data_IF_593000132688
#
_entry.id   IF_593000132688
#
_cell.length_a   1.000
_cell.length_b   1.000
_cell.length_c   1.000
_cell.angle_alpha   90.00
_cell.angle_beta   90.00
_cell.angle_gamma   90.00
#
_symmetry.space_group_name_H-M   'P 1'
#
loop_
_entity.id
_entity.type
_entity.pdbx_description
1 polymer ?
#
# COMPACT_ATOMS: atom_id res chain seq x y z
N UNK A 1 21.87 -11.33 -0.25
CA UNK A 1 21.83 -10.32 0.50
C UNK A 1 20.27 -10.74 1.18
N UNK A 2 20.23 -10.26 2.50
CA UNK A 2 18.65 -10.32 3.30
C UNK A 2 17.85 -9.90 2.74
N UNK A 3 17.22 -9.74 1.73
CA UNK A 3 16.20 -9.01 1.39
C UNK A 3 15.62 -9.92 0.13
N UNK A 4 14.14 -10.20 0.14
CA UNK A 4 13.58 -11.01 -0.99
C UNK A 4 12.57 -9.84 -1.67
N UNK A 5 12.43 -9.68 -3.00
CA UNK A 5 11.83 -8.99 -3.54
C UNK A 5 10.37 -9.54 -3.99
N UNK A 6 9.34 -8.73 -3.65
CA UNK A 6 7.89 -9.27 -4.22
C UNK A 6 7.49 -8.21 -5.05
N UNK A 7 7.17 -9.08 -6.18
CA UNK A 7 6.95 -8.54 -7.90
C UNK A 7 5.22 -9.16 -7.99
N UNK A 8 4.15 -8.52 -7.53
CA UNK A 8 3.14 -8.58 -7.61
C UNK A 8 2.73 -7.93 -9.37
N UNK A 9 1.92 -9.30 -10.08
CA UNK A 9 1.51 -8.83 -10.98
C UNK A 9 0.09 -9.21 -11.71
N UNK A 10 -0.62 -8.93 -12.13
CA UNK A 10 -2.06 -8.98 -12.97
C UNK A 10 -2.13 -8.46 -14.34
N UNK A 11 -2.57 -8.98 -15.29
CA UNK A 11 -2.42 -8.99 -16.79
C UNK A 11 -1.44 -7.54 -17.73
N UNK A 12 -0.26 -7.74 -16.72
CA UNK A 12 0.53 -6.39 -17.73
C UNK A 12 2.12 -7.51 -17.13
N UNK A 13 1.77 -8.54 -18.17
CA UNK A 13 3.43 -9.35 -18.46
C UNK A 13 4.10 -8.87 -19.06
N UNK A 14 3.98 -8.05 -20.20
CA UNK A 14 5.08 -7.38 -21.58
C UNK A 14 5.33 -6.32 -20.25
N UNK A 15 4.75 -5.50 -19.40
CA UNK A 15 5.59 -4.10 -18.62
C UNK A 15 6.48 -5.13 -17.49
N UNK A 16 5.98 -6.14 -16.68
CA UNK A 16 6.58 -7.22 -15.81
C UNK A 16 7.97 -7.45 -16.43
N UNK A 17 7.83 -8.11 -17.93
CA UNK A 17 9.30 -8.82 -18.46
C UNK A 17 10.00 -7.22 -18.81
N UNK A 18 10.02 -6.47 -19.70
CA UNK A 18 10.61 -5.37 -19.44
C UNK A 18 11.49 -4.73 -18.13
N UNK A 19 10.77 -4.59 -17.26
CA UNK A 19 11.01 -4.55 -16.16
C UNK A 19 11.85 -5.21 -15.23
N UNK A 20 11.48 -6.47 -15.24
CA UNK A 20 12.69 -7.63 -14.71
C UNK A 20 13.76 -7.66 -15.46
N UNK A 21 14.06 -7.34 -16.83
CA UNK A 21 15.30 -7.22 -17.71
C UNK A 21 16.24 -6.07 -16.65
N UNK A 22 15.24 -4.85 -16.54
CA UNK A 22 15.88 -3.64 -16.34
C UNK A 22 16.59 -3.68 -14.57
N UNK A 23 16.04 -4.29 -13.86
CA UNK A 23 15.91 -4.17 -12.68
C UNK A 23 16.83 -5.03 -12.01
N UNK A 24 16.74 -6.52 -12.52
CA UNK A 24 17.88 -7.73 -12.12
C UNK A 24 19.02 -7.45 -11.79
N UNK A 25 19.72 -6.19 -13.01
CA UNK A 25 21.30 -6.17 -13.00
C UNK A 25 21.47 -5.10 -11.13
N UNK A 26 20.68 -4.75 -10.94
CA UNK A 26 20.21 -3.71 -9.62
C UNK A 26 19.87 -4.83 -8.05
N UNK A 27 19.04 -6.04 -8.63
CA UNK A 27 18.96 -6.94 -7.13
C UNK A 27 19.77 -8.62 -7.12
N UNK A 28 21.09 -7.82 -7.24
CA UNK A 28 21.53 -9.01 -7.32
C UNK A 28 22.67 -9.18 -6.27
N UNK A 29 21.99 -10.67 -5.53
CA UNK A 29 22.43 -11.39 -4.35
C UNK A 29 20.50 -11.15 -3.12
N UNK A 30 19.43 -10.91 -4.25
CA UNK A 30 18.03 -10.92 -3.49
C UNK A 30 17.76 -12.21 -4.00
N UNK A 31 16.26 -12.34 -3.31
CA UNK A 31 15.59 -13.58 -3.44
C UNK A 31 14.59 -12.73 -4.35
N UNK A 32 13.63 -13.76 -6.03
CA UNK A 32 13.06 -12.41 -6.27
C UNK A 32 11.83 -13.44 -6.72
N UNK A 33 10.49 -13.12 -6.28
CA UNK A 33 9.57 -13.64 -6.16
C UNK A 33 8.66 -12.51 -6.65
N UNK A 34 8.01 -13.34 -8.03
CA UNK A 34 6.80 -12.76 -9.01
C UNK A 34 5.50 -13.05 -8.08
N UNK A 35 4.40 -12.92 -8.37
CA UNK A 35 3.34 -13.49 -8.26
C UNK A 35 2.24 -13.16 -8.85
N UNK A 36 1.92 -14.20 -10.10
CA UNK A 36 0.77 -13.56 -10.63
C UNK A 36 -0.46 -13.66 -10.14
N UNK A 37 -1.54 -12.96 -10.55
CA UNK A 37 -3.03 -12.73 -10.08
C UNK A 37 -3.67 -12.43 -10.85
N UNK A 38 -3.40 -13.64 -12.33
CA UNK A 38 -4.29 -14.04 -13.32
C UNK A 38 -4.62 -15.33 -13.44
N UNK A 39 -5.33 -15.85 -12.78
CA UNK A 39 -5.74 -17.29 -12.49
C UNK A 39 -5.79 -18.29 -14.22
N UNK A 40 -6.74 -17.12 -14.76
CA UNK A 40 -6.50 -17.81 -16.35
C UNK A 40 -5.58 -17.93 -17.08
N UNK A 41 -4.34 -17.26 -16.84
CA UNK A 41 -3.02 -17.09 -17.58
C UNK A 41 -1.69 -17.48 -17.19
N UNK A 42 -0.92 -18.16 -17.27
CA UNK A 42 0.57 -18.69 -16.84
C UNK A 42 1.07 -17.68 -17.86
N UNK A 43 2.16 -17.51 -16.90
CA UNK A 43 3.19 -16.55 -17.58
C UNK A 43 4.47 -17.50 -17.09
N UNK A 44 4.37 -18.86 -16.59
CA UNK A 44 5.75 -19.50 -16.64
C UNK A 44 6.85 -19.62 -17.87
N UNK A 45 6.07 -19.37 -18.76
CA UNK A 45 6.56 -19.45 -20.39
C UNK A 45 7.74 -18.38 -20.57
N UNK A 46 7.00 -17.05 -20.18
CA UNK A 46 7.80 -15.91 -20.31
C UNK A 46 9.08 -15.66 -19.06
N UNK A 47 8.53 -16.19 -17.80
CA UNK A 47 9.64 -16.02 -17.11
C UNK A 47 10.57 -16.82 -16.89
N UNK A 48 10.88 -18.06 -17.87
CA UNK A 48 11.84 -18.72 -17.88
C UNK A 48 13.14 -18.25 -18.25
N UNK A 49 13.25 -17.36 -18.33
CA UNK A 49 14.61 -16.79 -19.28
C UNK A 49 14.80 -15.94 -18.29
N UNK A 50 14.44 -16.12 -16.76
CA UNK A 50 15.34 -15.35 -15.91
C UNK A 50 15.35 -16.41 -14.58
N UNK A 51 16.24 -17.22 -14.70
CA UNK A 51 16.64 -18.44 -13.83
C UNK A 51 16.84 -18.06 -12.62
N UNK A 52 16.52 -16.74 -11.86
CA UNK A 52 16.73 -16.17 -10.49
C UNK A 52 15.43 -15.98 -10.23
N UNK A 53 14.35 -16.28 -10.63
CA UNK A 53 13.16 -15.58 -10.39
C UNK A 53 11.82 -16.55 -10.28
N UNK A 54 11.78 -17.25 -8.91
CA UNK A 54 10.33 -17.56 -8.79
C UNK A 54 9.45 -17.14 -9.03
N UNK A 55 8.34 -17.97 -9.35
CA UNK A 55 6.99 -17.53 -10.05
C UNK A 55 6.03 -18.44 -8.86
N UNK A 56 4.78 -17.83 -8.53
CA UNK A 56 3.91 -17.82 -7.50
C UNK A 56 2.65 -17.30 -8.54
N UNK A 57 2.14 -18.66 -9.09
CA UNK A 57 0.80 -18.36 -9.67
C UNK A 57 -0.43 -18.69 -8.58
N UNK A 58 -1.37 -17.69 -8.28
CA UNK A 58 -2.41 -17.23 -7.80
C UNK A 58 -3.70 -18.40 -8.44
N UNK A 59 -4.43 -19.07 -7.68
CA UNK A 59 -5.54 -20.11 -8.12
C UNK A 59 -6.74 -19.61 -8.34
N UNK A 60 -7.02 -18.12 -7.90
CA UNK A 60 -7.83 -17.41 -8.26
C UNK A 60 -7.41 -15.98 -8.11
N UNK A 61 -8.12 -14.68 -8.31
CA UNK A 61 -7.72 -13.27 -8.25
C UNK A 61 -7.95 -13.13 -6.72
N UNK A 62 -6.67 -12.50 -5.72
CA UNK A 62 -6.65 -12.14 -4.21
C UNK A 62 -6.23 -10.46 -4.43
N UNK A 63 -6.23 -9.95 -5.62
CA UNK A 63 -5.78 -8.67 -5.36
C UNK A 63 -5.04 -8.48 -4.50
N UNK A 64 -4.27 -7.14 -4.53
CA UNK A 64 -3.37 -6.91 -4.22
C UNK A 64 -3.06 -7.17 -3.17
N UNK A 65 -3.46 -6.84 -2.37
CA UNK A 65 -3.30 -7.29 -0.77
C UNK A 65 -3.07 -8.57 -0.60
N UNK A 66 -4.19 -9.51 -1.10
CA UNK A 66 -3.98 -10.70 -1.07
C UNK A 66 -2.77 -11.22 -2.37
N UNK A 67 -2.22 -10.93 -3.13
CA UNK A 67 -1.34 -11.05 -3.87
C UNK A 67 0.16 -11.01 -3.25
N UNK A 68 0.34 -9.32 -2.58
CA UNK A 68 1.43 -9.34 -2.21
C UNK A 68 1.84 -10.10 -0.62
N UNK A 69 0.95 -10.17 0.30
CA UNK A 69 0.41 -11.33 0.99
C UNK A 69 0.99 -12.57 1.07
N UNK A 70 0.55 -13.58 0.16
CA UNK A 70 1.06 -14.81 -0.47
C UNK A 70 2.60 -14.68 -1.08
N UNK A 71 3.40 -13.37 -1.97
CA UNK A 71 4.88 -13.36 -1.76
C UNK A 71 5.41 -12.89 -0.59
N UNK A 72 5.04 -12.13 0.19
CA UNK A 72 6.02 -12.14 1.34
C UNK A 72 5.93 -13.25 2.61
N UNK A 73 4.46 -14.20 2.02
CA UNK A 73 4.77 -15.47 2.92
C UNK A 73 5.54 -16.82 2.99
N UNK A 74 6.41 -16.32 1.13
CA UNK A 74 7.31 -17.96 0.79
C UNK A 74 8.95 -16.58 0.86
N UNK A 75 8.54 -15.71 1.23
CA UNK A 75 9.72 -15.13 1.16
C UNK A 75 10.74 -15.29 2.43
N UNK A 76 11.91 -16.02 1.96
CA UNK A 76 12.78 -16.70 3.13
C UNK A 76 14.02 -15.46 3.96
N UNK A 77 13.77 -14.18 3.53
CA UNK A 77 14.52 -13.09 4.29
C UNK A 77 13.73 -12.55 5.05
N UNK A 78 14.22 -11.60 5.86
CA UNK A 78 13.49 -11.09 7.28
C UNK A 78 13.55 -9.42 6.63
N UNK A 79 14.35 -8.79 5.05
CA UNK A 79 13.44 -7.41 4.83
C UNK A 79 12.84 -7.95 3.73
N UNK A 80 11.68 -7.19 3.27
CA UNK A 80 10.82 -7.12 2.04
C UNK A 80 11.11 -6.17 0.72
N UNK A 81 11.88 -6.09 -0.40
CA UNK A 81 11.47 -4.93 -1.31
C UNK A 81 10.23 -5.74 -2.06
N UNK A 82 9.25 -4.37 -1.63
CA UNK A 82 7.73 -4.29 -2.18
C UNK A 82 8.16 -3.66 -3.74
N UNK A 83 7.72 -3.87 -4.81
CA UNK A 83 8.22 -3.50 -6.00
C UNK A 83 7.11 -3.76 -7.30
N UNK A 84 6.16 -2.84 -7.45
CA UNK A 84 5.52 -3.27 -8.60
C UNK A 84 5.81 -3.61 -9.89
N UNK A 85 5.19 -4.29 -10.94
CA UNK A 85 5.93 -4.32 -12.17
C UNK A 85 5.81 -3.54 -12.72
N UNK A 86 5.54 -2.55 -12.78
CA UNK A 86 5.55 -1.25 -13.29
C UNK A 86 6.67 0.05 -12.40
N UNK A 87 7.04 -0.51 -11.62
CA UNK A 87 8.68 0.10 -11.50
C UNK A 87 9.37 0.17 -11.90
N UNK A 88 10.67 1.05 -12.02
CA UNK A 88 11.95 1.02 -12.22
C UNK A 88 12.97 1.22 -11.46
N UNK A 89 13.93 0.73 -10.74
CA UNK A 89 15.23 1.01 -10.27
C UNK A 89 15.68 1.84 -10.69
N UNK A 90 16.12 2.95 -10.77
CA UNK A 90 17.32 3.37 -11.20
C UNK A 90 18.57 3.25 -10.95
N UNK A 91 19.00 2.65 -9.73
CA UNK A 91 20.21 2.30 -8.95
C UNK A 91 19.91 1.15 -7.77
N UNK A 92 20.90 0.97 -7.00
CA UNK A 92 20.74 -0.33 -5.78
C UNK A 92 20.84 0.59 -5.06
N UNK A 93 20.37 2.31 -4.41
CA UNK A 93 20.09 2.88 -3.22
C UNK A 93 19.38 2.43 -2.61
N UNK A 94 18.20 1.35 -2.82
CA UNK A 94 17.78 0.76 -1.94
C UNK A 94 18.13 -0.06 -0.95
N UNK A 95 19.42 -0.39 -1.04
CA UNK A 95 20.22 -1.25 0.44
C UNK A 95 20.77 0.02 1.56
N UNK A 96 20.26 1.16 1.16
CA UNK A 96 20.58 2.19 2.17
C UNK A 96 19.18 1.91 3.51
N UNK A 97 18.35 1.78 3.00
CA UNK A 97 17.16 1.67 3.47
C UNK A 97 17.33 -0.06 4.33
N UNK A 98 17.94 -0.85 3.93
CA UNK A 98 18.25 -1.83 4.85
C UNK A 98 19.13 -1.93 5.84
N UNK A 99 20.22 -0.89 5.78
CA UNK A 99 21.05 -0.77 7.21
C UNK A 99 19.94 0.02 8.11
N UNK A 100 18.96 1.42 7.53
CA UNK A 100 18.39 1.80 8.27
C UNK A 100 17.18 0.96 9.44
N UNK A 101 16.57 -0.08 8.00
CA UNK A 101 15.88 -1.22 9.33
C UNK A 101 16.98 -2.19 9.94
N UNK A 102 18.02 -2.46 10.15
CA UNK A 102 18.90 -3.53 10.80
C UNK A 102 19.22 -2.76 11.82
N UNK A 103 19.92 -1.06 11.57
CA UNK A 103 19.75 -0.40 13.15
C UNK A 103 18.66 -0.04 14.15
N UNK A 104 16.89 -0.12 13.42
CA UNK A 104 16.05 0.18 13.94
C UNK A 104 14.82 -0.52 14.08
N UNK A 105 15.06 -1.44 15.30
CA UNK A 105 13.48 -2.77 15.35
C UNK A 105 12.53 -2.12 15.45
N UNK A 106 11.90 -0.30 15.53
CA UNK A 106 10.95 -0.48 15.43
C UNK A 106 10.49 0.34 14.17
N UNK A 107 11.51 0.55 13.37
CA UNK A 107 11.57 0.88 11.87
C UNK A 107 10.73 -0.60 11.15
N UNK A 108 9.28 0.16 10.57
CA UNK A 108 8.26 -0.86 10.27
C UNK A 108 9.10 -0.99 8.69
N UNK A 109 9.12 0.29 8.62
CA UNK A 109 9.19 0.79 6.43
C UNK A 109 10.49 1.80 6.28
N UNK A 110 10.90 1.58 5.57
CA UNK A 110 11.37 2.82 4.11
C UNK A 110 10.47 3.00 2.50
N UNK A 111 9.94 4.41 2.21
CA UNK A 111 9.22 4.50 1.72
C UNK A 111 10.44 5.27 0.95
N UNK A 112 10.01 5.13 -0.50
CA UNK A 112 11.25 5.42 -1.90
C UNK A 112 10.68 6.89 -2.61
N UNK A 113 11.62 7.35 -3.31
CA UNK A 113 10.69 8.83 -4.08
C UNK A 113 10.53 8.18 -5.42
N UNK A 114 9.51 8.35 -5.63
CA UNK A 114 9.05 7.83 -7.47
C UNK A 114 8.98 9.20 -8.28
N UNK A 115 9.53 9.07 -9.22
CA UNK A 115 9.82 9.74 -10.48
C UNK A 115 8.60 9.55 -11.08
N UNK A 116 7.87 10.75 -11.47
CA UNK A 116 6.75 10.40 -12.35
C UNK A 116 7.14 10.57 -13.85
N UNK A 117 6.30 10.01 -14.78
CA UNK A 117 6.35 10.78 -16.46
C UNK A 117 7.33 11.85 -16.80
N UNK A 118 6.44 12.90 -16.08
CA UNK A 118 6.20 14.38 -15.89
C UNK A 118 7.45 15.08 -15.12
N UNK A 119 8.41 14.45 -14.71
CA UNK A 119 9.77 14.79 -13.72
C UNK A 119 9.25 14.93 -12.30
N UNK A 120 8.10 14.87 -12.08
CA UNK A 120 7.63 15.01 -10.54
C UNK A 120 8.15 14.32 -9.82
N UNK A 121 8.56 13.98 -8.55
CA UNK A 121 8.54 13.55 -7.29
C UNK A 121 7.81 13.61 -6.55
N UNK A 122 7.29 12.18 -5.82
CA UNK A 122 6.46 11.96 -5.28
C UNK A 122 6.69 10.72 -4.13
N UNK A 123 5.56 10.55 -3.13
CA UNK A 123 6.04 9.81 -2.28
C UNK A 123 6.47 9.61 -0.43
N UNK A 124 6.60 10.90 -0.78
CA UNK A 124 6.14 11.43 0.92
C UNK A 124 5.00 12.30 1.17
N UNK A 125 4.52 11.59 2.20
CA UNK A 125 2.69 11.83 2.68
C UNK A 125 2.66 12.25 3.42
N UNK A 126 1.30 12.65 3.87
CA UNK A 126 0.83 12.50 5.01
C UNK A 126 -0.48 12.76 5.01
N UNK A 127 -1.23 12.89 6.97
CA UNK A 127 -2.40 12.57 6.76
C UNK A 127 -3.12 13.70 7.77
N UNK A 128 -3.96 13.55 7.94
CA UNK A 128 -5.03 14.87 8.22
C UNK A 128 -6.33 14.63 8.67
N UNK A 129 -7.01 15.12 9.53
CA UNK A 129 -9.11 14.74 9.98
C UNK A 129 -9.30 15.93 9.63
N UNK A 130 -9.94 15.81 8.58
CA UNK A 130 -11.11 17.17 7.95
C UNK A 130 -12.38 16.52 7.51
N UNK A 131 -13.39 16.94 8.34
CA UNK A 131 -14.77 17.23 7.62
C UNK A 131 -15.01 15.90 7.93
N UNK A 132 -14.48 15.06 9.35
CA UNK A 132 -15.29 13.82 9.77
C UNK A 132 -14.61 12.88 8.96
N UNK A 133 -13.82 13.03 8.11
CA UNK A 133 -12.70 12.34 6.90
C UNK A 133 -11.47 12.53 7.40
N UNK A 134 -10.71 11.15 7.31
CA UNK A 134 -9.04 10.97 7.34
C UNK A 134 -8.56 11.46 6.08
N UNK A 135 -7.71 12.23 5.36
CA UNK A 135 -7.73 12.94 3.78
C UNK A 135 -6.31 12.82 4.41
N UNK A 136 -5.52 12.51 2.87
CA UNK A 136 -4.40 12.03 2.84
C UNK A 136 -3.98 13.35 1.40
N UNK A 137 -2.48 13.88 1.60
CA UNK A 137 -1.81 14.65 0.78
C UNK A 137 -0.49 14.26 0.27
N UNK A 138 0.04 14.59 -0.78
CA UNK A 138 1.64 14.32 -1.14
C UNK A 138 2.24 15.64 -0.64
N UNK A 139 3.50 15.43 -0.10
CA UNK A 139 4.21 16.75 0.74
C UNK A 139 5.16 16.42 -0.25
N UNK A 140 6.28 17.85 -0.40
CA UNK A 140 7.55 17.90 -0.99
C UNK A 140 8.44 16.95 -0.40
N UNK A 141 8.77 16.25 -1.43
CA UNK A 141 9.86 15.05 -1.04
C UNK A 141 11.78 15.19 -0.94
N UNK A 142 11.83 16.67 -0.49
CA UNK A 142 12.76 17.47 -0.57
C UNK A 142 13.88 16.83 0.24
N UNK A 143 13.50 16.39 1.51
CA UNK A 143 14.15 15.88 2.62
C UNK A 143 13.52 14.45 3.56
N UNK A 144 14.40 13.63 3.87
CA UNK A 144 14.10 12.11 4.85
C UNK A 144 13.25 12.61 6.18
N UNK A 145 12.61 11.52 6.28
CA UNK A 145 11.76 11.79 7.68
C UNK A 145 10.52 10.74 7.69
N UNK A 146 9.59 11.15 8.98
CA UNK A 146 8.59 10.36 8.99
C UNK A 146 7.09 10.71 7.46
N UNK A 147 7.20 9.11 7.27
CA UNK A 147 6.34 8.79 6.27
C UNK A 147 4.88 8.51 6.82
N UNK A 148 3.49 8.86 6.62
CA UNK A 148 2.23 8.58 6.92
C UNK A 148 1.70 7.12 6.54
N UNK A 149 2.35 6.74 5.74
CA UNK A 149 2.21 5.77 4.66
C UNK A 149 3.61 5.11 4.11
N UNK A 150 4.31 3.85 3.62
CA UNK A 150 5.36 3.04 2.98
C UNK A 150 3.70 2.85 1.98
N UNK A 151 4.68 3.07 0.47
CA UNK A 151 3.50 2.76 -0.76
C UNK A 151 3.75 1.61 -1.23
N UNK A 152 3.08 0.76 -1.04
CA UNK A 152 2.80 -0.75 -1.87
C UNK A 152 3.31 -0.76 -2.84
N UNK A 153 3.99 -0.44 -3.86
CA UNK A 153 4.38 -0.25 -4.90
C UNK A 153 6.05 -0.28 -4.67
N UNK A 154 6.40 0.84 -3.77
CA UNK A 154 8.02 0.90 -3.74
C UNK A 154 8.58 1.45 -2.42
N UNK A 155 8.44 -0.08 -1.30
CA UNK A 155 9.22 0.01 -0.12
C UNK A 155 9.60 -1.38 0.45
N UNK A 156 10.97 -0.68 1.05
CA UNK A 156 11.77 -1.86 1.90
C UNK A 156 10.92 -1.89 3.85
N UNK A 157 10.33 -3.01 3.71
CA UNK A 157 9.85 -3.88 4.62
C UNK A 157 10.62 -4.76 5.84
N UNK A 158 10.46 -4.24 7.11
CA UNK A 158 10.84 -5.02 7.94
C UNK A 158 9.62 -6.31 8.02
N UNK A 159 10.08 -7.72 7.62
CA UNK A 159 9.18 -8.87 7.45
C UNK A 159 8.73 -9.40 8.92
N UNK A 160 9.50 -9.10 9.56
CA UNK A 160 8.82 -9.83 11.01
C UNK A 160 7.56 -8.70 11.91
N UNK A 161 7.95 -7.33 11.45
CA UNK A 161 6.71 -6.29 11.88
C UNK A 161 5.47 -6.89 10.93
N UNK A 162 5.77 -6.20 9.01
CA UNK A 162 4.69 -7.12 8.40
C UNK A 162 3.88 -7.95 9.49
N UNK A 163 4.18 -9.25 9.25
CA UNK A 163 3.89 -10.77 10.07
C UNK A 163 3.05 -10.06 11.47
N UNK A 164 3.37 -9.60 12.38
CA UNK A 164 2.77 -9.16 13.40
C UNK A 164 1.88 -8.10 12.92
N UNK A 165 2.13 -7.27 12.11
CA UNK A 165 0.28 -6.48 11.76
C UNK A 165 -0.42 -7.81 10.98
N UNK A 166 0.08 -8.94 10.62
CA UNK A 166 -1.02 -9.70 10.08
C UNK A 166 -0.67 -9.04 8.39
N UNK A 167 0.04 -8.57 8.09
CA UNK A 167 0.08 -7.90 6.44
C UNK A 167 -0.96 -7.01 6.07
N UNK A 168 -1.16 -7.12 4.92
CA UNK A 168 -2.30 -5.96 4.15
C UNK A 168 -3.55 -6.92 4.62
N UNK A 169 -4.70 -6.16 4.43
CA UNK A 169 -6.41 -6.35 5.17
C UNK A 169 -6.47 -6.35 3.78
N UNK A 170 -6.83 -7.78 3.25
CA UNK A 170 -8.12 -7.82 1.82
C UNK A 170 -9.22 -7.44 2.04
N UNK A 171 -9.58 -6.81 2.85
CA UNK A 171 -10.99 -5.98 2.71
C UNK A 171 -10.99 -4.97 1.75
N UNK A 172 -9.70 -4.50 1.84
CA UNK A 172 -9.50 -3.40 0.78
C UNK A 172 -9.37 -3.35 -0.67
N UNK A 173 -9.21 -4.90 -1.53
CA UNK A 173 -9.39 -5.33 -2.11
C UNK A 173 -10.27 -5.05 -3.19
N UNK A 174 -9.88 -4.54 -4.37
CA UNK A 174 -8.60 -4.75 -5.06
C UNK A 174 -7.64 -4.34 -5.18
N UNK A 175 -7.81 -2.93 -4.57
CA UNK A 175 -6.93 -1.55 -4.57
C UNK A 175 -7.23 -0.72 -3.38
N UNK A 176 -6.63 0.18 -3.34
CA UNK A 176 -6.45 1.32 -2.38
C UNK A 176 -6.69 1.42 -1.21
N UNK A 177 -6.08 2.27 -0.35
CA UNK A 177 -6.23 1.88 1.04
C UNK A 177 -5.96 1.23 2.20
N UNK A 178 -4.78 -0.21 1.58
CA UNK A 178 -4.48 -1.34 2.24
C UNK A 178 -3.13 -0.68 2.77
N UNK A 179 -2.30 0.01 2.07
CA UNK A 179 -0.97 0.48 2.78
C UNK A 179 -1.56 1.49 3.12
N UNK A 180 -2.01 2.01 3.29
CA UNK A 180 -2.49 3.55 4.76
C UNK A 180 -2.85 2.66 5.54
N UNK A 181 -3.72 2.02 5.55
CA UNK A 181 -4.22 0.78 6.57
C UNK A 181 -3.40 0.27 7.44
N UNK A 182 -2.21 -0.15 6.60
CA UNK A 182 -1.38 -1.25 6.99
C UNK A 182 -0.21 -0.45 8.04
N UNK A 183 0.32 0.70 7.29
CA UNK A 183 1.06 1.70 7.64
C UNK A 183 0.24 2.47 9.26
N UNK A 184 -0.69 2.96 9.00
CA UNK A 184 -1.56 2.87 10.45
C UNK A 184 -1.35 2.35 11.64
N UNK A 185 -1.80 0.96 11.05
CA UNK A 185 -1.68 0.23 12.20
C UNK A 185 -0.41 -0.11 12.74
N UNK A 186 0.90 0.42 11.94
CA UNK A 186 2.22 0.20 12.24
C UNK A 186 2.64 1.34 13.40
N UNK A 187 2.10 2.70 12.66
CA UNK A 187 2.19 3.51 13.48
C UNK A 187 1.37 3.79 14.88
N UNK A 188 0.24 3.26 15.42
CA UNK A 188 -0.30 2.42 16.32
C UNK A 188 0.24 1.26 17.00
N UNK A 189 0.95 0.70 17.02
CA UNK A 189 1.64 -0.35 17.13
C UNK A 189 2.92 0.13 18.16
N UNK A 190 3.22 1.85 17.98
CA UNK A 190 4.85 2.12 18.42
C UNK A 190 5.69 2.19 17.48
N UNK A 191 5.52 1.71 15.97
CA UNK A 191 6.27 1.61 14.75
C UNK A 191 6.33 2.73 14.06
N UNK A 192 7.48 2.78 13.30
CA UNK A 192 7.59 3.83 12.94
C UNK A 192 7.60 3.86 10.92
N UNK A 193 7.70 4.65 10.31
CA UNK A 193 7.82 4.51 8.57
C UNK A 193 8.33 5.96 8.04
N UNK A 194 9.76 5.85 7.48
CA UNK A 194 10.76 7.07 7.19
C UNK A 194 10.48 6.59 5.45
N UNK A 195 10.55 8.27 5.64
CA UNK A 195 11.26 8.33 4.02
C UNK A 195 12.01 9.02 3.50
N UNK A 196 12.79 8.18 2.52
CA UNK A 196 14.34 8.18 1.86
C UNK A 196 14.13 9.11 0.42
N UNK A 197 14.39 10.26 0.43
CA UNK A 197 14.64 10.88 -1.30
C UNK A 197 15.70 10.78 -1.96
N UNK A 198 16.69 10.01 -1.31
CA UNK A 198 17.82 9.80 -2.35
C UNK A 198 17.69 8.31 -2.69
N UNK A 199 16.88 7.07 -2.35
CA UNK A 199 16.55 5.87 -2.86
C UNK A 199 15.52 6.40 -3.94
N UNK A 200 15.58 6.30 -5.38
CA UNK A 200 14.99 6.90 -6.41
C UNK A 200 13.92 5.66 -7.38
N UNK A 201 12.55 5.51 -7.72
CA UNK A 201 12.58 4.77 -8.74
C UNK A 201 11.73 5.42 -10.05
N UNK A 202 11.89 4.59 -10.72
CA UNK A 202 10.69 5.81 -12.01
C UNK A 202 9.04 4.78 -11.66
N UNK A 203 7.92 5.22 -11.82
CA UNK A 203 6.76 4.72 -11.13
C UNK A 203 6.06 5.87 -12.07
N UNK A 204 4.83 4.70 -12.90
CA UNK A 204 3.71 5.64 -13.63
C UNK A 204 2.55 4.82 -12.93
N UNK A 205 2.46 6.21 -11.83
CA UNK A 205 1.26 5.67 -11.34
C UNK A 205 -0.44 5.64 -12.11
N UNK A 206 -0.48 6.35 -13.40
CA UNK A 206 -1.99 5.90 -14.04
C UNK A 206 -1.88 4.54 -15.16
N UNK A 207 -1.12 3.93 -15.35
CA UNK A 207 -0.79 2.80 -15.65
C UNK A 207 -2.23 1.54 -15.82
N UNK A 208 -1.46 0.46 -14.51
CA UNK A 208 -2.37 -0.80 -14.20
C UNK A 208 -3.49 -0.55 -13.87
N UNK A 209 -4.07 0.19 -12.90
CA UNK A 209 -5.39 0.57 -12.63
C UNK A 209 -6.09 1.10 -13.31
N UNK A 210 -5.97 2.51 -13.99
CA UNK A 210 -6.85 2.82 -15.06
C UNK A 210 -7.16 2.25 -16.34
N UNK A 211 -6.14 1.38 -16.54
CA UNK A 211 -6.36 0.81 -17.98
C UNK A 211 -7.53 -0.71 -17.84
N UNK A 212 -7.84 -1.07 -16.34
CA UNK A 212 -8.24 -1.98 -16.15
C UNK A 212 -9.36 -2.06 -15.70
N UNK A 213 -9.87 -0.71 -15.13
CA UNK A 213 -10.96 -0.47 -14.16
C UNK A 213 -11.40 0.50 -14.67
N UNK A 214 -12.60 0.73 -15.05
CA UNK A 214 -13.83 2.46 -15.45
C UNK A 214 -13.52 3.11 -14.02
N UNK A 215 -13.73 4.73 -14.50
CA UNK A 215 -13.14 5.53 -13.56
C UNK A 215 -14.32 5.91 -12.39
N UNK A 216 -15.61 5.32 -12.67
CA UNK A 216 -16.68 5.45 -11.59
C UNK A 216 -16.73 4.21 -10.52
N UNK A 217 -16.13 2.60 -11.22
CA UNK A 217 -15.45 2.00 -10.29
C UNK A 217 -14.44 2.07 -9.38
N UNK A 218 -13.26 2.73 -9.76
CA UNK A 218 -12.62 3.26 -9.09
C UNK A 218 -12.79 4.18 -7.46
N UNK A 219 -13.36 5.23 -8.43
CA UNK A 219 -14.05 6.36 -7.24
C UNK A 219 -14.71 5.36 -6.19
N UNK A 220 -16.22 4.61 -6.53
CA UNK A 220 -16.54 3.47 -5.84
C UNK A 220 -15.94 2.62 -4.84
N UNK A 221 -14.67 2.47 -5.22
CA UNK A 221 -13.72 1.29 -4.17
C UNK A 221 -13.36 1.95 -3.53
N UNK A 222 -12.79 3.55 -4.34
CA UNK A 222 -11.81 4.45 -3.38
C UNK A 222 -13.15 4.74 -2.05
N UNK A 223 -13.92 5.37 -2.28
CA UNK A 223 -15.54 5.64 -1.18
C UNK A 223 -15.56 4.24 -0.10
N UNK A 224 -15.79 3.34 -0.86
CA UNK A 224 -15.88 2.22 0.51
C UNK A 224 -14.85 1.66 1.22
N UNK A 225 -13.06 2.04 0.39
CA UNK A 225 -12.09 1.50 1.25
C UNK A 225 -11.86 2.58 2.55
N UNK A 226 -12.24 4.12 2.14
CA UNK A 226 -12.32 4.88 2.79
C UNK A 226 -12.81 4.93 4.29
N UNK A 227 -14.36 4.20 3.88
CA UNK A 227 -15.15 4.32 5.07
C UNK A 227 -14.67 2.85 5.74
N UNK A 228 -14.59 2.32 5.50
CA UNK A 228 -13.87 0.78 5.63
C UNK A 228 -12.54 0.96 6.96
N UNK A 229 -12.02 1.78 6.39
CA UNK A 229 -10.63 2.03 6.80
C UNK A 229 -11.05 3.13 8.32
N UNK A 230 -11.70 4.22 8.03
CA UNK A 230 -12.30 4.97 9.48
C UNK A 230 -13.03 3.99 9.74
N UNK A 231 -13.73 3.44 9.99
CA UNK A 231 -14.74 2.47 10.71
C UNK A 231 -13.94 1.38 11.51
N UNK A 232 -12.73 1.04 10.66
CA UNK A 232 -11.84 0.17 11.27
C UNK A 232 -10.74 0.92 12.53
N UNK A 233 -10.07 1.75 11.97
CA UNK A 233 -8.68 2.16 12.62
C UNK A 233 -9.03 2.88 13.92
N UNK A 234 -10.24 4.17 13.34
CA UNK A 234 -10.23 5.56 14.36
C UNK A 234 -11.18 5.24 15.39
N UNK A 235 -10.87 5.49 17.10
CA UNK A 235 -11.14 5.29 18.03
C UNK A 235 -10.93 6.14 19.01
N UNK A 236 -10.75 7.61 18.16
CA UNK A 236 -10.70 8.54 19.06
C UNK A 236 -12.38 9.41 19.35
N UNK A 237 -13.19 8.66 19.80
CA UNK A 237 -14.30 9.45 20.28
C UNK A 237 -14.60 10.86 19.99
N UNK A 238 -13.99 11.93 19.70
CA UNK A 238 -14.32 12.78 19.26
C UNK A 238 -14.14 13.12 17.56
N UNK A 239 -13.68 12.35 16.66
CA UNK A 239 -13.31 11.74 15.60
C UNK A 239 -14.44 10.90 15.45
N UNK A 240 -15.10 9.82 15.91
CA UNK A 240 -15.90 9.05 15.58
C UNK A 240 -17.30 9.96 15.60
N UNK A 241 -17.83 10.68 16.37
CA UNK A 241 -18.86 11.81 16.34
C UNK A 241 -18.73 13.02 15.29
N UNK A 242 -17.51 13.21 14.86
CA UNK A 242 -17.35 14.41 13.67
C UNK A 242 -17.71 13.14 12.83
N UNK A 243 -17.10 12.25 12.67
CA UNK A 243 -16.93 11.39 10.89
C UNK A 243 -18.66 10.95 11.34
N UNK A 244 -19.44 10.82 12.23
CA UNK A 244 -21.27 10.53 12.11
C UNK A 244 -21.59 11.45 11.56
N UNK A 245 -21.34 12.88 11.99
CA UNK A 245 -22.28 13.99 11.58
C UNK A 245 -21.91 14.56 10.09
N UNK A 246 -20.47 14.35 9.56
CA UNK A 246 -20.25 14.56 8.43
C UNK A 246 -20.68 13.67 7.30
N UNK A 247 -20.16 12.45 8.07
CA UNK A 247 -21.10 11.47 7.18
C UNK A 247 -22.50 11.87 6.65
N UNK A 248 -23.18 11.72 7.57
CA UNK A 248 -24.69 12.29 7.63
C UNK A 248 -24.59 13.30 6.00
N UNK A 249 -24.15 14.24 6.33
CA UNK A 249 -23.84 15.51 5.35
C UNK A 249 -23.98 15.20 4.33
N UNK A 250 -22.66 13.58 4.08
CA UNK A 250 -22.33 13.65 2.72
C UNK A 250 -23.00 12.29 2.21
N UNK A 251 -24.00 11.54 3.27
CA UNK A 251 -24.97 11.17 2.22
C UNK A 251 -26.39 11.60 1.85
N UNK A 252 -26.87 13.21 2.31
CA UNK A 252 -27.98 13.59 2.01
C UNK A 252 -27.44 14.52 1.49
N UNK A 253 -26.09 15.47 0.85
CA UNK A 253 -25.36 15.38 -0.19
C UNK A 253 -25.37 14.90 -1.78
N UNK A 254 -24.88 13.61 -1.34
CA UNK A 254 -25.12 12.67 -2.24
C UNK A 254 -26.32 12.42 -2.88
N UNK A 255 -27.53 12.34 -2.38
CA UNK A 255 -28.48 11.72 -2.66
C UNK A 255 -28.93 12.98 -3.28
N UNK A 256 -28.88 14.31 -2.84
CA UNK A 256 -29.16 15.41 -3.84
C UNK A 256 -28.40 15.62 -4.78
N UNK A 257 -27.73 15.15 -5.07
CA UNK A 257 -26.54 15.43 -6.56
C UNK A 257 -26.49 13.93 -7.11
N UNK A 258 -27.25 13.14 -7.14
CA UNK A 258 -27.25 12.24 -7.33
C UNK A 258 -26.01 11.10 -7.61
N UNK A 259 -24.96 11.28 -6.83
CA UNK A 259 -23.50 10.96 -6.93
C UNK A 259 -23.37 9.65 -6.51
N UNK A 260 -23.88 8.31 -7.31
CA UNK A 260 -24.25 7.26 -7.85
C UNK A 260 -22.87 6.47 -6.66
N UNK A 261 -21.67 7.01 -7.64
CA UNK A 261 -20.34 6.09 -6.78
C UNK A 261 -20.16 5.98 -5.44
N UNK A 262 -20.62 7.59 -4.52
CA UNK A 262 -20.53 7.63 -2.73
C UNK A 262 -21.42 6.50 -2.68
N UNK A 263 -22.82 6.81 -3.30
CA UNK A 263 -24.00 5.31 -2.61
C UNK A 263 -23.23 4.37 -2.63
N UNK A 264 -23.02 4.04 -3.75
CA UNK A 264 -22.72 2.60 -4.04
C UNK A 264 -21.61 2.09 -3.22
N UNK A 265 -20.47 2.69 -3.05
CA UNK A 265 -19.34 2.86 -2.36
C UNK A 265 -19.67 2.57 -0.56
N UNK A 266 -20.74 3.38 -0.01
CA UNK A 266 -21.43 3.79 1.08
C UNK A 266 -22.17 2.08 1.43
N UNK A 267 -23.22 1.46 0.68
CA UNK A 267 -23.54 0.54 0.72
C UNK A 267 -22.74 -1.13 0.50
N UNK A 268 -21.44 -0.83 -0.15
CA UNK A 268 -20.77 -1.48 -0.04
C UNK A 268 -20.12 -2.17 1.05
N UNK A 269 -19.57 -0.73 2.01
CA UNK A 269 -18.96 -0.69 2.95
C UNK A 269 -19.66 -1.33 4.03
N UNK A 270 -21.21 -0.60 4.27
CA UNK A 270 -22.03 -1.18 5.50
C UNK A 270 -22.24 -2.59 4.90
N UNK A 271 -22.17 -3.49 4.18
CA UNK A 271 -22.28 -4.99 3.90
C UNK A 271 -20.88 -5.41 4.98
N UNK A 272 -19.51 -5.16 4.81
CA UNK A 272 -18.38 -5.02 5.43
C UNK A 272 -18.44 -5.00 7.07
N UNK A 273 -19.44 -4.41 7.03
CA UNK A 273 -19.65 -3.33 8.60
C UNK A 273 -19.12 -4.73 10.03
N UNK A 274 -19.89 -5.71 9.97
CA UNK A 274 -19.88 -7.03 11.09
C UNK A 274 -18.50 -7.44 10.99
N UNK A 275 -17.64 -7.89 9.90
CA UNK A 275 -15.76 -7.78 9.93
C UNK A 275 -15.37 -7.01 10.19
N UNK A 276 -15.37 -5.25 9.98
CA UNK A 276 -14.78 -3.92 10.27
C UNK A 276 -15.05 -3.87 11.62
N UNK A 277 -16.10 -3.90 12.48
CA UNK A 277 -16.32 -4.54 14.01
C UNK A 277 -15.14 -5.33 14.72
N UNK A 278 -14.79 -6.51 14.17
CA UNK A 278 -14.15 -7.48 14.74
C UNK A 278 -12.85 -6.83 14.74
N UNK A 279 -12.24 -6.62 13.34
CA UNK A 279 -10.81 -5.58 13.22
C UNK A 279 -10.75 -4.80 14.14
N UNK A 280 -12.18 -4.17 14.41
CA UNK A 280 -11.66 -2.55 15.47
C UNK A 280 -11.10 -2.82 16.41
N UNK A 281 -11.38 -3.65 17.19
CA UNK A 281 -11.72 -4.14 18.55
C UNK A 281 -10.24 -5.34 18.81
N UNK A 282 -9.37 -5.65 17.41
CA UNK A 282 -8.37 -6.15 17.03
C UNK A 282 -6.90 -5.31 16.73
N UNK A 283 -7.55 -3.93 16.51
CA UNK A 283 -6.57 -3.81 16.66
C UNK A 283 -5.57 -3.06 17.45
N UNK A 284 -4.07 -2.48 17.18
CA UNK A 284 -3.33 -1.95 18.08
C UNK A 284 -3.47 -0.67 18.58
N UNK A 285 -3.53 -0.03 19.80
CA UNK A 285 -3.59 1.04 20.62
C UNK A 285 -2.44 1.59 21.53
N UNK A 286 -1.68 1.24 21.08
CA UNK A 286 -0.42 1.64 21.85
C UNK A 286 -0.27 3.56 21.68
N UNK A 287 -0.63 4.19 20.87
CA UNK A 287 -0.59 5.47 20.13
C UNK A 287 -2.12 5.68 20.09
N UNK A 288 -2.72 6.90 20.41
CA UNK A 288 -3.55 7.28 20.08
C UNK A 288 -3.95 8.13 18.65
N UNK A 289 -4.91 8.30 17.51
CA UNK A 289 -5.24 8.89 16.93
C UNK A 289 -4.71 10.21 16.59
N UNK A 290 -5.32 10.94 17.81
CA UNK A 290 -4.39 12.85 17.83
C UNK A 290 -2.73 12.69 17.75
N UNK A 291 -2.20 11.59 18.50
CA UNK A 291 -1.23 11.62 18.37
C UNK A 291 -0.49 11.30 17.01
N UNK A 292 -1.08 10.49 16.06
CA UNK A 292 -0.82 10.02 14.66
C UNK A 292 -0.78 11.09 13.94
N UNK A 293 -1.82 12.19 13.89
CA UNK A 293 -2.80 13.01 13.28
C UNK A 293 -1.60 14.26 13.60
N UNK A 294 -1.51 14.79 14.85
CA UNK A 294 -0.39 15.82 15.35
C UNK A 294 0.84 15.81 14.85
N UNK A 295 1.44 14.10 14.23
CA UNK A 295 2.44 13.89 13.89
C UNK A 295 2.95 14.42 12.41
N UNK A 296 1.69 14.61 11.68
CA UNK A 296 1.72 14.45 10.08
C UNK A 296 0.78 16.21 9.97
N UNK A 297 0.73 16.99 10.69
CA UNK A 297 0.06 18.34 11.14
C UNK A 297 0.54 19.29 11.06
N UNK A 298 2.11 18.98 11.10
CA UNK A 298 2.95 20.24 11.55
C UNK A 298 3.84 20.68 10.17
#
# INVERSE_FOLDING_TARGET
>A
MNISVIIPTYRNTDVLIQNLKHNIPYLEGCEIIVVNDHPDTSIAKDLNQFAQVTLIENKHNMGFSGTVNTGVHEAMHDFVLLLNDDVKLLNNSFKRALKELQEDDSLFAVSFAQKEMDGTIVGKNMIYWKNGFLRHQAVKPDEPGPNAWAEGGSCLINKKLFDELHGFDEMFNPFYWEDIDLSYRAWKSGYHILFDPEIRVEHHHETTISNHFRKDRIETIAYRNQLLFIWKNISGWDLIISHKFYLIKMLVRAIMKNDVNFLEGFVQALKNFPRVLIKHFQNPKQRSDHELLKKFTQ
#
